data_IF_527055801644
#
_entry.id   IF_527055801644
#
_cell.length_a   1.000
_cell.length_b   1.000
_cell.length_c   1.000
_cell.angle_alpha   90.00
_cell.angle_beta   90.00
_cell.angle_gamma   90.00
#
_symmetry.space_group_name_H-M   'P 1'
#
loop_
_entity.id
_entity.type
_entity.pdbx_description
1 polymer ?
#
# COMPACT_ATOMS: atom_id res chain seq x y z
N UNK A 1 -29.94 -12.83 31.38
CA UNK A 1 -29.29 -13.49 30.38
C UNK A 1 -28.41 -12.17 29.77
N UNK A 2 -26.92 -12.44 30.45
CA UNK A 2 -26.12 -11.13 30.09
C UNK A 2 -25.71 -11.12 28.07
N UNK A 3 -26.30 -10.19 27.31
CA UNK A 3 -26.15 -10.63 26.05
C UNK A 3 -24.79 -10.77 25.30
N UNK A 4 -24.35 -12.20 24.99
CA UNK A 4 -22.95 -12.07 24.58
C UNK A 4 -23.23 -11.70 23.11
N UNK A 5 -21.83 -10.85 22.16
CA UNK A 5 -21.57 -10.62 20.74
C UNK A 5 -20.39 -11.27 20.54
N UNK A 6 -20.25 -11.52 19.09
CA UNK A 6 -18.98 -11.91 18.66
C UNK A 6 -18.95 -10.90 17.82
N UNK A 7 -17.95 -10.12 17.14
CA UNK A 7 -17.51 -9.04 16.17
C UNK A 7 -16.74 -9.85 15.36
N UNK A 8 -16.56 -10.19 13.78
CA UNK A 8 -15.48 -10.39 13.28
C UNK A 8 -15.04 -9.53 12.15
N UNK A 9 -14.06 -8.86 12.53
CA UNK A 9 -13.43 -8.32 11.13
C UNK A 9 -12.05 -8.32 10.80
N UNK A 10 -12.23 -7.41 9.74
CA UNK A 10 -10.55 -7.21 9.12
C UNK A 10 -9.69 -5.89 9.75
N UNK A 11 -9.00 -5.41 9.12
CA UNK A 11 -8.10 -4.11 9.74
C UNK A 11 -8.87 -3.27 9.64
N UNK A 12 -9.87 -2.72 9.25
CA UNK A 12 -10.94 -2.07 9.23
C UNK A 12 -11.42 -1.64 10.76
N UNK A 13 -11.70 -2.75 11.96
CA UNK A 13 -11.43 -2.66 13.37
C UNK A 13 -9.98 -1.55 14.25
N UNK A 14 -8.78 -2.23 13.20
CA UNK A 14 -7.83 -1.40 13.64
C UNK A 14 -7.93 0.18 13.55
N UNK A 15 -8.87 0.64 12.78
CA UNK A 15 -9.19 2.31 12.87
C UNK A 15 -10.31 2.33 14.28
N UNK A 16 -9.60 3.35 14.97
CA UNK A 16 -10.04 4.24 16.13
C UNK A 16 -12.03 3.81 16.52
N UNK A 17 -12.45 3.09 16.04
CA UNK A 17 -13.56 3.12 15.97
C UNK A 17 -14.25 2.86 17.45
N UNK A 18 -14.96 3.36 18.15
CA UNK A 18 -15.64 3.06 19.69
C UNK A 18 -16.69 1.82 19.56
N UNK A 19 -16.41 0.43 19.70
CA UNK A 19 -17.50 -0.49 19.76
C UNK A 19 -17.97 -1.03 21.15
N UNK A 20 -17.51 0.01 22.37
CA UNK A 20 -17.53 -0.33 23.84
C UNK A 20 -16.99 -1.34 24.34
N UNK A 21 -17.10 -1.89 25.65
CA UNK A 21 -16.45 -2.97 26.69
C UNK A 21 -16.21 -4.12 25.38
N UNK A 22 -15.00 -4.62 24.92
CA UNK A 22 -14.23 -5.90 24.33
C UNK A 22 -13.71 -6.89 25.81
N UNK A 23 -14.11 -7.24 25.85
CA UNK A 23 -13.70 -8.70 27.27
C UNK A 23 -12.14 -9.82 26.68
N UNK A 24 -12.66 -9.81 25.22
CA UNK A 24 -10.85 -10.08 24.86
C UNK A 24 -11.50 -10.05 23.02
N UNK A 25 -10.19 -10.09 22.97
CA UNK A 25 -9.16 -10.52 20.96
C UNK A 25 -9.39 -11.72 20.92
N UNK A 26 -9.86 -12.38 19.72
CA UNK A 26 -9.10 -13.46 19.11
C UNK A 26 -8.33 -12.83 17.76
N UNK A 27 -7.18 -13.00 17.58
CA UNK A 27 -5.97 -13.16 16.38
C UNK A 27 -6.42 -14.49 15.79
N UNK A 28 -7.00 -14.68 14.39
CA UNK A 28 -7.01 -15.69 13.36
C UNK A 28 -5.47 -16.09 13.05
N UNK A 29 -4.93 -14.47 12.48
CA UNK A 29 -3.77 -14.92 12.17
C UNK A 29 -2.95 -13.80 12.71
N UNK A 30 -1.01 -14.02 12.52
CA UNK A 30 -0.36 -12.48 13.12
C UNK A 30 -0.39 -10.90 12.51
N UNK A 31 -0.79 -10.12 13.29
CA UNK A 31 -0.76 -9.09 12.33
C UNK A 31 0.55 -8.68 11.61
N UNK A 32 0.55 -7.84 10.70
CA UNK A 32 1.86 -7.70 9.81
C UNK A 32 2.90 -6.65 10.57
N UNK A 33 2.53 -6.13 11.76
CA UNK A 33 3.57 -4.80 12.27
C UNK A 33 2.88 -5.01 13.86
N UNK A 34 4.14 -4.49 14.94
CA UNK A 34 3.90 -4.40 16.05
C UNK A 34 2.77 -3.47 15.97
N UNK A 35 2.81 -2.53 15.73
CA UNK A 35 1.45 -1.71 15.75
C UNK A 35 0.91 -2.15 15.25
N UNK A 36 0.12 -2.62 14.32
CA UNK A 36 -0.85 -3.38 14.06
C UNK A 36 -1.69 -4.24 14.92
N UNK A 37 -0.25 -5.36 15.45
CA UNK A 37 -0.51 -5.81 16.68
C UNK A 37 -1.05 -5.19 18.11
N UNK A 38 -0.57 -3.83 18.32
CA UNK A 38 -1.18 -3.28 19.72
C UNK A 38 -2.46 -2.61 19.59
N UNK A 39 -2.51 -2.05 18.39
CA UNK A 39 -3.56 -1.42 18.15
C UNK A 39 -4.85 -2.52 18.11
N UNK A 40 -4.44 -3.86 17.47
CA UNK A 40 -5.61 -4.97 17.46
C UNK A 40 -6.22 -5.12 19.25
N UNK A 41 -4.82 -5.48 20.08
CA UNK A 41 -5.30 -6.25 21.09
C UNK A 41 -5.63 -5.13 21.91
N UNK A 42 -5.29 -4.03 21.63
CA UNK A 42 -5.63 -2.65 22.87
C UNK A 42 -7.34 -2.21 22.28
N UNK A 43 -8.32 -3.50 21.66
CA UNK A 43 -9.62 -3.07 21.86
C UNK A 43 -9.94 -3.78 23.07
N UNK A 44 -9.79 -5.14 23.28
CA UNK A 44 -9.74 -5.50 24.55
C UNK A 44 -9.31 -4.29 26.05
N UNK A 45 -10.24 -4.24 26.84
CA UNK A 45 -9.12 -4.28 28.33
C UNK A 45 -9.59 -2.83 29.18
N UNK A 46 -10.04 -1.85 28.13
CA UNK A 46 -9.84 -0.60 27.99
C UNK A 46 -10.40 0.18 29.65
N UNK A 47 -11.20 -0.73 30.15
CA UNK A 47 -11.97 -0.73 31.81
C UNK A 47 -11.01 -1.31 33.15
N UNK A 48 -10.75 -2.32 32.60
CA UNK A 48 -10.23 -3.77 33.28
C UNK A 48 -8.26 -3.57 33.19
N UNK A 49 -7.65 -2.43 32.31
CA UNK A 49 -6.50 -2.58 32.23
C UNK A 49 -5.52 -3.54 31.83
N UNK A 50 -6.38 -5.24 31.52
CA UNK A 50 -5.89 -5.98 31.57
C UNK A 50 -6.57 -6.41 30.34
N UNK A 51 -5.48 -7.08 29.10
CA UNK A 51 -5.60 -7.18 27.34
C UNK A 51 -5.84 -8.56 27.74
N UNK A 52 -6.85 -9.21 27.54
CA UNK A 52 -7.11 -10.65 27.28
C UNK A 52 -6.98 -10.79 25.68
N UNK A 53 -6.07 -11.33 25.29
CA UNK A 53 -5.90 -11.78 23.79
C UNK A 53 -5.93 -13.68 23.58
N UNK A 54 -6.55 -14.17 22.49
CA UNK A 54 -6.20 -15.36 22.20
C UNK A 54 -5.66 -15.43 20.94
N UNK A 55 -4.33 -16.02 20.40
CA UNK A 55 -4.13 -16.40 19.18
C UNK A 55 -4.37 -18.10 18.40
N UNK A 56 -5.12 -17.77 17.55
CA UNK A 56 -5.32 -19.05 16.89
C UNK A 56 -3.74 -19.25 15.69
N UNK A 57 -2.84 -20.47 16.08
CA UNK A 57 -1.44 -20.79 14.98
C UNK A 57 -1.79 -21.77 14.80
N UNK A 58 -1.27 -22.21 13.60
CA UNK A 58 -0.63 -23.83 13.24
C UNK A 58 0.62 -23.92 13.33
N UNK A 59 1.62 -23.12 12.48
CA UNK A 59 2.82 -23.31 12.36
C UNK A 59 3.69 -21.57 12.78
N UNK A 60 2.62 -21.11 12.74
CA UNK A 60 3.30 -19.35 13.08
C UNK A 60 2.91 -19.01 14.52
N UNK A 61 3.40 -19.69 15.58
CA UNK A 61 3.43 -19.72 16.96
C UNK A 61 4.47 -18.69 17.70
N UNK A 62 5.59 -18.75 16.97
CA UNK A 62 6.81 -18.14 17.01
C UNK A 62 6.90 -16.51 16.79
N UNK A 63 6.07 -15.95 15.88
CA UNK A 63 5.50 -14.86 15.01
C UNK A 63 4.69 -14.40 16.42
N UNK A 64 3.62 -14.77 16.87
CA UNK A 64 2.84 -14.35 17.75
C UNK A 64 3.43 -13.68 19.22
N UNK A 65 4.70 -15.20 19.29
CA UNK A 65 5.42 -14.63 20.65
C UNK A 65 6.72 -13.29 20.61
N UNK A 66 7.13 -13.05 19.09
CA UNK A 66 7.60 -12.22 18.85
C UNK A 66 6.83 -10.87 19.10
N UNK A 67 5.87 -10.85 18.26
CA UNK A 67 4.69 -9.28 18.54
C UNK A 67 4.54 -8.97 19.91
N UNK A 68 4.44 -10.25 20.88
CA UNK A 68 3.98 -10.10 22.40
C UNK A 68 5.61 -9.38 23.04
N UNK A 69 6.38 -9.85 22.76
CA UNK A 69 7.62 -9.63 23.00
C UNK A 69 8.22 -7.92 22.63
N UNK A 70 7.71 -7.97 21.46
CA UNK A 70 8.23 -6.15 21.14
C UNK A 70 6.85 -5.41 21.50
N UNK A 71 5.52 -5.93 21.59
CA UNK A 71 5.27 -5.00 22.08
C UNK A 71 5.23 -4.39 23.84
N UNK A 72 5.48 -6.02 24.55
CA UNK A 72 5.73 -5.29 25.78
C UNK A 72 7.31 -4.60 26.21
N UNK A 73 8.00 -4.46 24.87
CA UNK A 73 9.35 -3.74 24.84
C UNK A 73 9.35 -2.21 24.14
N UNK A 74 7.89 -2.25 23.58
CA UNK A 74 7.57 -1.07 23.18
C UNK A 74 8.11 -0.63 22.21
N UNK A 75 8.47 -1.91 21.17
CA UNK A 75 9.53 -1.85 20.08
C UNK A 75 8.52 -1.71 19.07
N UNK A 76 8.18 -0.33 18.60
CA UNK A 76 7.26 -0.12 17.29
C UNK A 76 8.13 -0.06 16.08
N UNK A 77 7.64 -0.88 15.50
CA UNK A 77 8.11 -0.34 13.76
C UNK A 77 8.10 0.91 13.18
N UNK A 78 9.32 1.41 13.00
CA UNK A 78 9.87 2.96 12.30
C UNK A 78 9.49 2.57 10.93
N UNK A 79 7.86 3.49 10.72
CA UNK A 79 7.88 3.59 9.26
C UNK A 79 8.34 4.71 9.01
N UNK A 80 9.59 4.59 8.45
CA UNK A 80 10.16 5.67 7.99
C UNK A 80 9.25 6.53 6.42
N UNK A 81 8.91 7.30 6.87
CA UNK A 81 8.06 8.15 6.01
C UNK A 81 8.70 8.26 4.50
N UNK A 82 8.32 8.26 3.51
CA UNK A 82 9.02 8.24 2.06
C UNK A 82 7.89 9.02 1.29
N UNK A 83 8.65 9.99 0.75
CA UNK A 83 7.61 11.09 -0.35
C UNK A 83 6.94 10.19 -1.49
N UNK A 84 6.09 10.39 -1.93
CA UNK A 84 5.58 9.77 -2.99
C UNK A 84 5.25 10.83 -3.62
N UNK A 85 5.98 11.04 -5.07
CA UNK A 85 5.72 11.95 -6.14
C UNK A 85 4.18 11.75 -6.62
N UNK A 86 3.89 10.56 -6.94
CA UNK A 86 3.07 10.25 -7.93
C UNK A 86 1.81 10.82 -7.21
N UNK A 87 1.42 11.07 -6.07
CA UNK A 87 0.32 11.95 -5.72
C UNK A 87 0.27 13.59 -6.06
N UNK A 88 1.05 14.06 -6.60
CA UNK A 88 1.22 15.17 -7.22
C UNK A 88 1.05 14.64 -9.10
N UNK A 89 1.09 13.96 -9.57
CA UNK A 89 0.00 13.36 -10.49
C UNK A 89 -1.29 12.85 -10.48
N UNK A 90 -1.81 12.11 -9.27
CA UNK A 90 -3.11 11.99 -9.07
C UNK A 90 -3.77 12.72 -9.00
N UNK A 91 -3.58 14.25 -8.17
CA UNK A 91 -4.08 15.47 -8.14
C UNK A 91 -4.09 16.14 -9.19
N UNK A 92 -2.95 16.20 -9.74
CA UNK A 92 -3.30 17.32 -11.22
C UNK A 92 -4.19 16.03 -12.19
N UNK A 93 -4.24 14.99 -12.25
CA UNK A 93 -5.58 14.15 -12.66
C UNK A 93 -6.61 14.75 -12.23
N UNK A 94 -6.85 14.79 -11.09
CA UNK A 94 -7.94 14.95 -10.26
C UNK A 94 -8.46 16.18 -10.34
N UNK A 95 -7.84 17.08 -10.43
CA UNK A 95 -8.25 18.58 -10.68
C UNK A 95 -8.64 19.32 -12.25
N UNK A 96 -7.80 18.71 -13.39
CA UNK A 96 -8.13 18.68 -14.52
C UNK A 96 -9.22 17.77 -14.45
N UNK A 97 -9.85 16.75 -14.42
CA UNK A 97 -10.70 16.18 -14.17
C UNK A 97 -12.52 16.75 -13.71
N UNK A 98 -12.24 17.45 -12.76
CA UNK A 98 -12.96 17.79 -11.80
C UNK A 98 -13.35 19.58 -12.55
N UNK A 99 -12.37 20.01 -13.68
CA UNK A 99 -12.85 21.62 -14.49
C UNK A 99 -12.38 20.89 -16.02
N UNK A 100 -13.30 20.03 -16.64
CA UNK A 100 -13.10 20.40 -17.96
C UNK A 100 -12.70 21.49 -19.03
N UNK A 101 -13.41 22.76 -18.15
CA UNK A 101 -12.95 24.07 -18.91
C UNK A 101 -11.52 24.45 -18.95
N UNK A 102 -11.23 23.42 -18.23
CA UNK A 102 -9.10 23.96 -17.66
C UNK A 102 -8.53 24.78 -16.86
N UNK A 103 -7.71 25.02 -16.14
CA UNK A 103 -7.21 25.11 -14.76
C UNK A 103 -6.13 26.04 -15.39
N UNK A 104 -6.10 27.12 -15.01
CA UNK A 104 -4.66 28.53 -15.28
C UNK A 104 -3.69 27.37 -14.35
N UNK A 105 -2.37 27.21 -14.90
CA UNK A 105 -1.32 27.16 -15.14
C UNK A 105 -0.44 27.28 -13.15
N UNK A 106 -1.03 28.86 -13.15
CA UNK A 106 -0.18 29.42 -11.94
C UNK A 106 -1.43 28.92 -10.82
N UNK A 107 -2.65 28.97 -10.86
CA UNK A 107 -3.58 28.07 -9.90
C UNK A 107 -3.03 26.83 -9.69
N UNK A 108 -2.92 25.88 -10.18
CA UNK A 108 -2.48 24.76 -10.13
C UNK A 108 -1.25 24.39 -9.61
N UNK A 109 0.07 25.29 -10.20
CA UNK A 109 0.88 25.85 -9.20
C UNK A 109 0.79 25.97 -7.76
N UNK A 110 0.33 26.85 -7.71
CA UNK A 110 -0.28 27.33 -6.01
C UNK A 110 -0.70 26.30 -5.09
N UNK A 111 -1.57 25.20 -5.48
CA UNK A 111 -2.41 24.01 -4.70
C UNK A 111 -0.93 23.34 -3.99
N UNK A 112 0.24 22.98 -4.97
CA UNK A 112 1.17 22.77 -3.97
C UNK A 112 2.18 23.11 -3.50
N UNK A 113 1.93 24.68 -3.09
CA UNK A 113 3.13 25.44 -2.60
C UNK A 113 2.68 24.65 -1.15
N UNK A 114 3.96 24.24 -0.06
CA UNK A 114 3.93 23.85 0.66
C UNK A 114 3.50 22.48 1.10
N UNK A 115 2.89 21.77 0.32
CA UNK A 115 2.90 20.45 0.34
C UNK A 115 3.94 19.89 -0.41
N UNK A 116 4.51 20.18 -1.58
CA UNK A 116 6.02 19.69 -2.17
C UNK A 116 6.65 20.49 -2.07
N UNK A 117 8.00 20.41 -1.58
CA UNK A 117 9.05 21.16 -0.36
C UNK A 117 9.45 21.91 -2.17
N UNK A 118 9.52 21.24 -3.09
CA UNK A 118 10.46 21.15 -4.51
C UNK A 118 9.42 21.49 -5.59
N UNK A 119 9.26 23.04 -5.21
CA UNK A 119 8.42 22.94 -6.47
C UNK A 119 9.29 23.02 -8.25
N UNK A 120 10.13 22.91 -8.50
CA UNK A 120 10.59 22.69 -9.41
C UNK A 120 10.12 21.27 -10.07
N UNK A 121 9.97 20.14 -8.74
CA UNK A 121 9.67 18.49 -8.92
C UNK A 121 7.78 18.69 -9.89
N UNK A 122 7.09 19.91 -9.15
CA UNK A 122 6.14 19.67 -10.03
C UNK A 122 6.10 20.11 -11.33
N UNK A 123 6.46 21.41 -11.29
CA UNK A 123 7.02 21.94 -13.30
C UNK A 123 7.63 20.39 -14.16
N UNK A 124 8.41 20.23 -13.27
CA UNK A 124 8.29 18.67 -14.51
C UNK A 124 7.63 17.78 -14.27
N UNK A 125 7.11 17.62 -13.41
CA UNK A 125 5.85 16.39 -13.87
C UNK A 125 4.86 16.65 -14.77
N UNK A 126 4.82 18.51 -14.71
CA UNK A 126 3.45 18.88 -15.36
C UNK A 126 4.23 18.72 -16.57
N UNK A 127 5.35 18.92 -17.05
CA UNK A 127 6.18 18.85 -18.56
C UNK A 127 6.54 17.64 -19.04
N UNK A 128 6.81 16.90 -18.02
CA UNK A 128 6.43 14.87 -18.78
C UNK A 128 5.06 14.62 -18.91
N UNK A 129 4.04 14.69 -18.06
CA UNK A 129 2.68 14.59 -18.93
C UNK A 129 2.14 15.27 -19.56
N UNK A 130 2.63 16.57 -19.90
CA UNK A 130 2.26 17.16 -21.41
C UNK A 130 2.65 16.56 -22.53
N UNK A 131 4.24 16.44 -22.44
CA UNK A 131 5.38 15.34 -23.34
C UNK A 131 4.60 13.82 -23.70
N UNK A 132 3.74 13.62 -23.04
CA UNK A 132 3.25 11.77 -23.11
C UNK A 132 1.94 12.03 -23.43
N UNK A 133 1.07 13.24 -23.74
CA UNK A 133 0.01 13.64 -23.90
C UNK A 133 -1.22 13.24 -22.95
N UNK A 134 -0.99 13.23 -21.85
CA UNK A 134 -1.75 13.29 -20.63
C UNK A 134 -2.22 14.66 -20.43
N UNK A 135 -1.67 15.54 -20.38
CA UNK A 135 -2.53 16.96 -20.21
C UNK A 135 -2.36 17.38 -21.19
N UNK A 136 -3.20 18.52 -21.74
CA UNK A 136 -3.12 19.76 -23.18
C UNK A 136 -2.65 21.48 -22.95
N UNK A 137 -1.79 21.51 -22.80
CA UNK A 137 -1.67 22.98 -22.53
C UNK A 137 -2.45 23.91 -23.68
N UNK A 138 -3.26 24.86 -23.15
CA UNK A 138 -3.96 26.04 -24.29
C UNK A 138 -3.61 27.13 -23.32
N UNK A 139 -2.24 28.43 -24.19
CA UNK A 139 -1.96 29.32 -23.75
C UNK A 139 -1.68 29.51 -22.39
N UNK A 140 -2.19 29.63 -21.00
CA UNK A 140 -1.83 29.54 -20.03
C UNK A 140 -2.63 28.87 -18.92
N UNK A 141 -3.50 27.69 -19.55
CA UNK A 141 -4.54 26.92 -19.02
C UNK A 141 -3.88 25.37 -19.24
N UNK A 142 -3.79 24.43 -18.38
CA UNK A 142 -3.84 23.14 -18.74
C UNK A 142 -5.60 22.33 -18.74
N UNK A 143 -5.42 21.54 -19.40
CA UNK A 143 -6.76 20.56 -19.79
C UNK A 143 -6.52 18.86 -19.42
N UNK A 144 -6.91 18.19 -19.06
CA UNK A 144 -6.94 16.80 -19.51
C UNK A 144 -6.98 16.10 -20.63
N UNK A 145 -5.99 15.17 -20.93
CA UNK A 145 -6.53 14.94 -22.49
C UNK A 145 -7.75 13.57 -22.21
N UNK A 146 -8.12 13.45 -23.72
CA UNK A 146 -9.23 12.57 -23.82
C UNK A 146 -8.86 10.81 -22.62
N UNK A 147 -7.45 10.32 -22.64
CA UNK A 147 -7.29 9.11 -21.71
C UNK A 147 -7.23 9.77 -20.25
N UNK A 148 -6.97 10.99 -19.97
CA UNK A 148 -7.28 11.01 -18.45
C UNK A 148 -8.22 11.34 -17.69
N UNK A 149 -9.73 12.04 -18.84
CA UNK A 149 -11.36 12.21 -19.08
C UNK A 149 -11.35 10.74 -18.85
N UNK A 150 -11.49 9.92 -19.53
CA UNK A 150 -11.55 8.35 -19.36
C UNK A 150 -11.30 7.73 -18.17
N UNK A 151 -10.35 8.03 -17.40
CA UNK A 151 -9.64 7.18 -16.15
C UNK A 151 -10.73 7.90 -14.91
N UNK A 152 -11.04 9.57 -14.92
CA UNK A 152 -11.88 9.95 -14.28
C UNK A 152 -13.36 9.51 -14.31
N UNK A 153 -13.78 9.21 -15.68
CA UNK A 153 -15.75 8.49 -15.56
C UNK A 153 -15.18 6.91 -14.75
N UNK A 154 -13.96 6.57 -14.74
CA UNK A 154 -13.73 5.28 -14.52
C UNK A 154 -13.63 5.31 -12.79
N UNK A 155 -13.86 6.63 -12.42
CA UNK A 155 -13.42 6.56 -11.04
C UNK A 155 -12.07 5.88 -10.52
N UNK A 156 -11.31 6.25 -11.73
CA UNK A 156 -9.33 5.70 -11.18
C UNK A 156 -8.90 7.09 -10.84
N UNK A 157 -9.09 8.27 -11.19
CA UNK A 157 -8.40 9.27 -10.55
C UNK A 157 -8.82 9.82 -9.35
N UNK A 158 -9.66 8.93 -8.19
CA UNK A 158 -10.04 9.72 -7.17
C UNK A 158 -9.42 8.88 -5.59
N UNK A 159 -8.21 7.62 -6.34
CA UNK A 159 -7.24 7.17 -5.28
C UNK A 159 -5.88 7.18 -5.76
N UNK A 160 -4.83 7.62 -5.05
CA UNK A 160 -3.46 6.77 -5.49
C UNK A 160 -3.16 5.74 -4.71
N UNK A 161 -3.73 4.96 -4.14
CA UNK A 161 -3.97 3.58 -3.82
C UNK A 161 -3.67 2.67 -4.80
N UNK A 162 -2.45 1.84 -5.10
CA UNK A 162 -1.89 1.31 -5.89
C UNK A 162 -2.95 -0.28 -5.98
N UNK A 163 -3.43 -0.56 -6.98
CA UNK A 163 -4.53 -1.77 -6.74
C UNK A 163 -3.47 -3.43 -6.74
N UNK A 164 -4.47 -3.77 -5.53
CA UNK A 164 -3.58 -4.89 -4.91
C UNK A 164 -4.48 -6.15 -5.37
N UNK A 165 -3.33 -7.80 -5.14
CA UNK A 165 -4.13 -8.95 -6.08
C UNK A 165 -3.91 -9.92 -4.57
N UNK A 166 -5.13 -10.74 -4.19
CA UNK A 166 -4.60 -11.75 -3.36
C UNK A 166 -4.12 -12.93 -4.42
N UNK A 167 -2.88 -13.41 -4.10
CA UNK A 167 -2.41 -14.82 -4.59
C UNK A 167 -2.12 -15.64 -3.71
N UNK A 168 -2.15 -17.06 -4.34
CA UNK A 168 -1.39 -18.49 -3.49
C UNK A 168 -0.41 -18.85 -4.10
N UNK A 169 0.49 -18.57 -3.66
CA UNK A 169 2.06 -18.61 -3.86
C UNK A 169 2.76 -20.06 -3.81
N UNK A 170 2.86 -20.25 -4.69
CA UNK A 170 3.35 -21.62 -4.91
C UNK A 170 4.80 -21.94 -5.28
N UNK A 171 5.91 -22.45 -4.81
CA UNK A 171 7.42 -23.02 -5.24
C UNK A 171 7.09 -23.90 -6.44
N UNK A 172 7.67 -23.34 -7.17
CA UNK A 172 7.91 -24.56 -8.34
C UNK A 172 8.73 -25.45 -8.33
N UNK A 173 10.00 -25.16 -7.85
CA UNK A 173 10.87 -26.35 -7.18
C UNK A 173 10.41 -27.57 -6.29
N UNK A 174 9.82 -26.95 -5.51
CA UNK A 174 9.40 -27.86 -4.11
C UNK A 174 8.11 -28.23 -4.34
N UNK A 175 7.23 -28.00 -5.59
CA UNK A 175 5.72 -28.25 -5.68
C UNK A 175 4.84 -28.18 -4.24
N UNK A 176 5.15 -27.11 -3.68
CA UNK A 176 4.35 -26.90 -2.34
C UNK A 176 4.35 -25.57 -2.20
N UNK A 177 3.02 -25.83 -1.43
CA UNK A 177 2.26 -24.12 -1.19
C UNK A 177 2.90 -23.44 -0.18
N UNK A 178 3.19 -21.62 -0.23
CA UNK A 178 3.82 -21.35 0.16
C UNK A 178 2.96 -20.63 1.71
N UNK A 179 1.57 -19.96 1.39
CA UNK A 179 0.58 -19.38 1.53
C UNK A 179 0.22 -18.08 0.82
N UNK A 180 -1.07 -17.67 1.27
CA UNK A 180 -1.57 -16.57 0.33
C UNK A 180 -0.75 -15.56 0.75
N UNK A 181 -0.42 -14.54 -0.25
CA UNK A 181 -0.22 -13.14 -0.07
C UNK A 181 -0.97 -11.84 -0.77
N UNK A 182 -1.05 -11.03 -0.65
CA UNK A 182 -1.52 -9.32 -1.29
C UNK A 182 -0.03 -9.08 -1.96
N UNK A 183 -0.15 -8.88 -3.03
CA UNK A 183 1.14 -8.33 -3.75
C UNK A 183 0.11 -7.14 -4.60
N UNK A 184 0.39 -5.78 -4.89
CA UNK A 184 0.57 -5.42 -5.78
C UNK A 184 0.27 -5.53 -7.39
N UNK A 185 -0.90 -5.45 -7.79
CA UNK A 185 -1.15 -6.19 -8.92
C UNK A 185 -0.29 -6.01 -10.26
N UNK A 186 0.30 -4.78 -10.04
CA UNK A 186 1.69 -4.71 -11.27
C UNK A 186 3.19 -5.48 -10.65
N UNK A 187 3.25 -6.22 -9.81
CA UNK A 187 4.49 -6.84 -9.55
C UNK A 187 3.37 -8.28 -10.16
N UNK A 188 2.51 -8.58 -10.07
CA UNK A 188 2.33 -9.95 -10.88
C UNK A 188 2.12 -9.73 -12.34
N UNK A 189 1.47 -8.51 -12.68
CA UNK A 189 1.69 -8.28 -13.91
C UNK A 189 2.73 -8.14 -15.19
N UNK A 190 3.72 -7.55 -14.48
CA UNK A 190 4.90 -7.30 -14.71
C UNK A 190 6.10 -8.70 -14.58
N UNK A 191 5.51 -9.64 -13.93
CA UNK A 191 6.49 -10.54 -12.91
C UNK A 191 7.61 -10.29 -12.43
N UNK A 192 7.64 -9.45 -11.74
CA UNK A 192 8.50 -8.57 -11.21
C UNK A 192 8.94 -9.67 -9.67
N UNK A 193 10.23 -9.86 -9.61
CA UNK A 193 10.67 -10.36 -8.62
C UNK A 193 10.31 -9.73 -6.84
N UNK A 194 9.79 -10.59 -5.78
CA UNK A 194 9.40 -9.92 -3.97
C UNK A 194 9.81 -10.93 -3.44
N UNK A 195 9.90 -10.28 -2.64
CA UNK A 195 10.47 -10.83 -0.84
C UNK A 195 9.42 -11.63 -0.19
N UNK A 196 9.28 -12.88 -0.08
CA UNK A 196 8.26 -13.13 1.21
C UNK A 196 9.24 -14.33 2.14
N UNK A 197 8.86 -14.23 3.33
CA UNK A 197 9.68 -14.73 4.27
C UNK A 197 11.02 -14.56 4.66
N UNK A 198 11.58 -13.80 4.24
CA UNK A 198 12.96 -13.35 3.79
C UNK A 198 13.61 -13.67 3.06
N UNK A 199 13.32 -14.08 1.98
CA UNK A 199 13.68 -15.07 0.61
C UNK A 199 13.08 -14.18 -0.67
N UNK A 200 14.17 -13.81 -1.13
CA UNK A 200 13.57 -13.43 -2.65
C UNK A 200 12.98 -14.52 -3.70
N UNK A 201 12.06 -14.72 -4.30
CA UNK A 201 11.39 -14.74 -5.01
C UNK A 201 10.78 -14.36 -6.46
N UNK A 202 11.01 -15.27 -7.42
CA UNK A 202 11.63 -14.40 -8.94
C UNK A 202 10.33 -15.60 -9.07
N UNK A 203 9.04 -14.55 -10.33
CA UNK A 203 7.37 -15.20 -10.53
C UNK A 203 7.83 -15.99 -12.01
N UNK A 204 7.87 -17.51 -12.24
CA UNK A 204 7.61 -18.10 -13.15
C UNK A 204 6.27 -17.77 -14.14
N UNK A 205 5.07 -17.59 -13.59
CA UNK A 205 4.00 -18.11 -14.27
C UNK A 205 3.14 -17.65 -13.50
N UNK A 206 2.00 -16.69 -13.36
CA UNK A 206 1.35 -15.98 -12.83
C UNK A 206 -0.60 -16.96 -13.55
N UNK A 207 -1.24 -17.77 -13.18
CA UNK A 207 -2.41 -18.42 -13.73
C UNK A 207 -3.38 -18.04 -12.66
N UNK A 208 -4.74 -17.33 -13.25
CA UNK A 208 -5.59 -17.14 -12.41
C UNK A 208 -5.16 -16.56 -10.89
N UNK A 209 -5.53 -17.21 -9.38
CA UNK A 209 -4.61 -16.15 -8.55
C UNK A 209 -3.70 -17.57 -7.94
N UNK A 210 -3.27 -18.29 -8.68
CA UNK A 210 -2.18 -18.68 -8.20
C UNK A 210 -0.82 -17.93 -8.50
N UNK A 211 0.37 -17.99 -7.67
CA UNK A 211 2.39 -17.43 -8.58
C UNK A 211 2.70 -18.57 -8.41
N UNK A 212 3.19 -19.11 -9.27
CA UNK A 212 4.29 -20.02 -9.50
C UNK A 212 5.89 -19.33 -9.05
N UNK A 213 6.35 -19.66 -7.92
CA UNK A 213 7.66 -18.55 -8.39
C UNK A 213 8.82 -19.81 -7.72
N UNK A 214 10.16 -19.23 -8.60
CA UNK A 214 11.38 -20.12 -7.98
C UNK A 214 12.19 -19.18 -6.87
N UNK A 215 12.49 -19.56 -5.83
CA UNK A 215 13.81 -18.78 -4.87
C UNK A 215 15.31 -18.34 -5.92
N UNK A 216 15.64 -17.16 -5.71
CA UNK A 216 16.59 -16.98 -6.24
C UNK A 216 17.59 -16.52 -5.07
N UNK A 217 19.01 -17.16 -5.18
CA UNK A 217 20.02 -16.42 -4.66
C UNK A 217 20.87 -15.21 -5.22
N UNK A 218 20.30 -14.27 -4.86
CA UNK A 218 21.27 -13.29 -4.95
C UNK A 218 22.12 -12.70 -4.44
N UNK A 219 22.93 -12.69 -5.34
CA UNK A 219 24.67 -12.27 -4.06
C UNK A 219 24.98 -10.86 -4.12
N UNK A 220 24.01 -9.77 -4.29
CA UNK A 220 23.74 -8.28 -3.76
C UNK A 220 23.40 -8.20 -2.65
N UNK A 221 23.98 -7.91 -1.78
CA UNK A 221 23.79 -7.16 -0.57
C UNK A 221 22.47 -6.94 -0.11
N UNK A 222 21.56 -7.52 0.85
CA UNK A 222 19.62 -6.88 0.94
C UNK A 222 18.96 -5.99 0.30
N UNK A 223 19.11 -5.40 -0.96
CA UNK A 223 18.69 -3.74 -1.40
C UNK A 223 17.67 -3.96 -0.47
N UNK A 224 17.24 -2.84 0.27
CA UNK A 224 16.22 -2.66 1.56
C UNK A 224 14.85 -2.60 0.64
N UNK A 225 14.65 -3.77 0.66
CA UNK A 225 13.28 -3.90 -0.48
C UNK A 225 11.93 -5.18 0.94
N UNK A 226 12.27 -5.05 2.05
CA UNK A 226 11.45 -5.11 3.33
C UNK A 226 10.33 -4.12 3.84
N UNK A 227 10.34 -3.01 2.83
CA UNK A 227 9.58 -2.10 2.49
C UNK A 227 8.69 -2.72 1.70
N UNK A 228 6.90 -2.93 1.06
CA UNK A 228 6.32 -2.67 0.51
C UNK A 228 7.21 -1.65 -0.23
N UNK A 229 7.39 -1.50 -1.21
CA UNK A 229 7.19 -0.44 -1.85
C UNK A 229 5.90 0.35 -2.80
N UNK A 230 4.86 0.81 -1.67
CA UNK A 230 3.87 1.45 -1.54
C UNK A 230 3.66 2.37 -2.72
N UNK A 231 4.36 2.69 -3.57
CA UNK A 231 4.37 3.49 -4.51
C UNK A 231 2.82 3.62 -5.19
N UNK A 232 2.36 4.51 -5.66
CA UNK A 232 0.82 5.40 -5.53
C UNK A 232 0.82 4.82 -7.18
N UNK A 233 -0.99 4.72 -7.74
CA UNK A 233 -1.13 3.93 -8.81
C UNK A 233 -0.50 4.98 -10.08
N UNK A 234 -0.19 5.82 -9.63
CA UNK A 234 0.21 6.83 -10.41
C UNK A 234 1.63 6.81 -10.61
N UNK A 235 2.39 6.13 -10.55
CA UNK A 235 4.20 6.17 -10.04
C UNK A 235 4.84 6.32 -11.46
N UNK A 236 4.13 5.33 -12.08
CA UNK A 236 4.63 5.03 -13.84
C UNK A 236 4.41 6.38 -14.66
N UNK A 237 3.77 7.27 -14.20
CA UNK A 237 3.34 8.89 -15.00
C UNK A 237 4.79 10.08 -14.77
N UNK A 238 5.52 9.09 -13.60
CA UNK A 238 6.49 10.17 -13.18
C UNK A 238 7.60 9.87 -14.54
N UNK A 239 8.52 11.06 -14.64
CA UNK A 239 9.63 11.23 -14.85
C UNK A 239 10.46 10.16 -14.45
N UNK A 240 11.14 9.52 -15.86
CA UNK A 240 12.09 8.40 -15.76
C UNK A 240 12.98 8.41 -14.33
N UNK A 241 13.70 9.80 -14.28
CA UNK A 241 14.79 9.50 -13.19
C UNK A 241 13.87 10.01 -11.84
N UNK A 242 12.61 10.37 -11.66
CA UNK A 242 12.25 10.51 -10.30
C UNK A 242 11.47 8.63 -10.19
N UNK A 243 11.44 8.34 -11.31
CA UNK A 243 11.04 6.42 -11.00
C UNK A 243 12.21 5.87 -10.31
N UNK A 244 13.63 5.97 -10.69
CA UNK A 244 15.07 5.41 -10.04
C UNK A 244 14.65 5.82 -8.63
N UNK A 245 14.40 5.33 -7.47
CA UNK A 245 14.95 4.98 -6.32
C UNK A 245 16.23 4.68 -5.93
#
# INVERSE_FOLDING_TARGET
>A
SARRAVCVSTMTLEIGIDIGDVDGVVLADPPHDTSSFIQRIGRAGRRTGEIRMFALYDDNREIFEDLVAAARHNLLDEKVYREDPSVVVQQIFSILYANPSGVPLADLMAIFEGFCPHQSQVGRIIDHLRENDHIIQKVDRLYASEGVMNLGERGKVHSNIADSIGVLVIDSTRNREIGEIVLPAKIVREMRPFVLAGRVWSIEKAIRQRLYVRQIHASAAPADFHQSTSLGAYFDYLPEDMQRR
#
